data_IF_397943631553
#
_entry.id   IF_397943631553
#
_cell.length_a   1.000
_cell.length_b   1.000
_cell.length_c   1.000
_cell.angle_alpha   90.00
_cell.angle_beta   90.00
_cell.angle_gamma   90.00
#
_symmetry.space_group_name_H-M   'P 1'
#
loop_
_entity.id
_entity.type
_entity.pdbx_description
1 polymer ?
#
# COMPACT_ATOMS: atom_id res chain seq x y z
N UNK A 1 -27.32 -19.67 -13.18
CA UNK A 1 -25.84 -20.50 -13.76
C UNK A 1 -24.43 -19.58 -12.88
N UNK A 2 -24.12 -18.37 -12.99
CA UNK A 2 -22.71 -17.32 -13.12
C UNK A 2 -23.01 -17.17 -11.44
N UNK A 3 -24.25 -16.77 -10.81
CA UNK A 3 -23.88 -16.31 -9.58
C UNK A 3 -23.23 -17.12 -8.44
N UNK A 4 -23.85 -18.43 -8.93
CA UNK A 4 -23.32 -19.66 -7.90
C UNK A 4 -22.03 -19.92 -7.91
N UNK A 5 -21.57 -20.17 -8.77
CA UNK A 5 -20.17 -20.19 -8.61
C UNK A 5 -18.99 -19.05 -7.57
N UNK A 6 -19.94 -17.82 -7.78
CA UNK A 6 -19.07 -16.82 -6.77
C UNK A 6 -19.42 -16.58 -5.63
N UNK A 7 -20.80 -17.07 -4.91
CA UNK A 7 -21.03 -17.08 -4.27
C UNK A 7 -20.88 -17.90 -3.06
N UNK A 8 -20.77 -17.78 -1.49
CA UNK A 8 -21.09 -18.55 -0.15
C UNK A 8 -22.12 -18.23 0.73
N UNK A 9 -22.38 -19.23 1.17
CA UNK A 9 -23.84 -18.98 2.06
C UNK A 9 -23.55 -18.85 3.65
N UNK A 10 -23.66 -17.43 3.90
CA UNK A 10 -23.63 -17.30 5.52
C UNK A 10 -25.27 -16.87 5.74
N UNK A 11 -25.28 -17.94 6.98
CA UNK A 11 -27.02 -16.99 7.49
C UNK A 11 -28.31 -17.46 6.90
N UNK A 12 -28.09 -18.34 5.66
CA UNK A 12 -29.05 -18.04 4.53
C UNK A 12 -28.90 -17.27 3.94
N UNK A 13 -28.34 -16.30 4.02
CA UNK A 13 -27.95 -15.66 2.71
C UNK A 13 -26.51 -15.61 1.56
N UNK A 14 -27.16 -15.44 0.38
CA UNK A 14 -26.09 -15.91 -0.46
C UNK A 14 -24.92 -14.34 -0.37
N UNK A 15 -23.82 -14.49 -0.68
CA UNK A 15 -22.93 -13.75 -0.38
C UNK A 15 -21.92 -13.63 -1.60
N UNK A 16 -21.61 -12.61 -1.68
CA UNK A 16 -20.23 -12.72 -2.96
C UNK A 16 -19.18 -12.63 -2.21
N UNK A 17 -18.23 -14.24 -2.83
CA UNK A 17 -17.10 -14.28 -2.12
C UNK A 17 -15.92 -13.97 -2.63
N UNK A 18 -15.34 -12.82 -1.69
CA UNK A 18 -14.17 -12.16 -2.96
C UNK A 18 -13.13 -13.30 -2.96
N UNK A 19 -12.91 -14.51 -2.30
CA UNK A 19 -11.91 -15.18 -2.45
C UNK A 19 -11.95 -16.29 -3.44
N UNK A 20 -13.53 -16.43 -4.09
CA UNK A 20 -13.61 -17.23 -4.94
C UNK A 20 -13.58 -15.62 -6.44
N UNK A 21 -14.07 -14.99 -6.43
CA UNK A 21 -13.78 -14.09 -7.75
C UNK A 21 -12.57 -13.63 -7.71
N UNK A 22 -11.26 -13.77 -6.82
CA UNK A 22 -10.16 -13.52 -6.83
C UNK A 22 -9.21 -14.91 -7.23
N UNK A 23 -10.06 -16.29 -7.26
CA UNK A 23 -9.37 -16.87 -7.72
C UNK A 23 -9.72 -17.64 -9.51
N UNK A 24 -11.18 -17.33 -9.76
CA UNK A 24 -11.54 -17.11 -10.86
C UNK A 24 -10.73 -15.96 -11.63
N UNK A 25 -10.61 -14.67 -11.40
CA UNK A 25 -9.51 -13.29 -11.90
C UNK A 25 -8.28 -14.29 -12.44
N UNK A 26 -7.82 -15.01 -11.23
CA UNK A 26 -6.41 -15.37 -11.54
C UNK A 26 -6.38 -16.39 -12.78
N UNK A 27 -7.49 -17.09 -13.03
CA UNK A 27 -6.97 -18.07 -13.77
C UNK A 27 -7.73 -17.38 -15.06
N UNK A 28 -8.46 -16.36 -15.31
CA UNK A 28 -8.37 -15.57 -16.36
C UNK A 28 -7.81 -15.01 -16.62
N UNK A 29 -7.09 -14.48 -16.11
CA UNK A 29 -5.56 -13.45 -16.58
C UNK A 29 -4.76 -14.25 -16.81
N UNK A 30 -4.38 -15.59 -16.44
CA UNK A 30 -3.53 -16.17 -16.92
C UNK A 30 -3.81 -17.26 -18.10
N UNK A 31 -5.07 -17.57 -18.71
CA UNK A 31 -5.52 -17.61 -20.19
C UNK A 31 -5.40 -16.50 -20.43
N UNK A 32 -5.47 -15.07 -20.58
CA UNK A 32 -5.87 -14.25 -21.41
C UNK A 32 -3.94 -13.54 -21.43
N UNK A 33 -3.34 -14.12 -20.26
CA UNK A 33 -1.52 -13.67 -20.73
C UNK A 33 -1.56 -15.12 -21.84
N UNK A 34 -1.89 -16.26 -21.65
CA UNK A 34 -1.48 -17.13 -22.77
C UNK A 34 -1.91 -16.58 -24.24
N UNK A 35 -2.88 -15.88 -23.92
CA UNK A 35 -3.27 -15.64 -25.64
C UNK A 35 -2.40 -14.43 -25.90
N UNK A 36 -1.81 -13.57 -25.29
CA UNK A 36 -0.60 -12.36 -25.75
C UNK A 36 0.34 -12.31 -25.79
N UNK A 37 1.07 -13.66 -25.09
CA UNK A 37 2.54 -13.74 -24.76
C UNK A 37 3.29 -13.38 -26.11
N UNK A 38 2.93 -14.51 -27.00
CA UNK A 38 3.68 -14.59 -27.83
C UNK A 38 4.17 -13.11 -28.95
N UNK A 39 2.97 -12.42 -28.47
CA UNK A 39 3.27 -10.51 -29.33
C UNK A 39 3.74 -10.08 -28.14
N UNK A 40 4.19 -10.30 -27.27
CA UNK A 40 5.51 -9.51 -26.39
C UNK A 40 6.72 -10.31 -26.28
N UNK A 41 6.90 -11.50 -26.25
CA UNK A 41 8.01 -12.34 -26.48
C UNK A 41 9.49 -11.45 -27.04
N UNK A 42 9.29 -10.69 -28.19
CA UNK A 42 10.28 -10.00 -28.73
C UNK A 42 10.64 -8.68 -27.62
N UNK A 43 9.78 -8.25 -26.84
CA UNK A 43 10.08 -6.80 -26.64
C UNK A 43 10.21 -7.29 -24.66
N UNK A 44 9.59 -7.87 -24.62
CA UNK A 44 9.65 -8.28 -22.82
C UNK A 44 9.74 -9.69 -22.84
N UNK A 45 9.84 -10.43 -21.26
CA UNK A 45 9.63 -11.52 -20.94
C UNK A 45 8.67 -10.98 -19.94
N UNK A 46 7.08 -11.58 -19.81
CA UNK A 46 5.88 -11.77 -18.96
C UNK A 46 5.82 -12.80 -18.37
N UNK A 47 5.53 -12.54 -16.82
CA UNK A 47 5.52 -13.74 -16.30
C UNK A 47 4.20 -13.07 -15.36
N UNK A 48 3.25 -14.32 -14.93
CA UNK A 48 2.31 -13.90 -13.81
C UNK A 48 2.75 -14.85 -12.73
N UNK A 49 3.12 -13.93 -11.57
CA UNK A 49 3.21 -14.82 -10.32
C UNK A 49 1.50 -14.45 -9.35
N UNK A 50 0.72 -15.58 -9.18
CA UNK A 50 -0.11 -16.06 -8.74
C UNK A 50 0.28 -16.84 -7.26
N UNK A 51 -0.31 -16.31 -5.94
CA UNK A 51 -0.63 -17.37 -4.72
C UNK A 51 -1.81 -17.65 -4.56
N UNK A 52 -2.08 -18.53 -3.94
CA UNK A 52 -3.82 -18.68 -3.26
C UNK A 52 -4.26 -17.26 -1.95
N UNK A 53 -4.97 -17.06 -2.77
CA UNK A 53 -5.73 -15.88 -1.91
C UNK A 53 -5.12 -14.55 -1.90
N UNK A 54 -3.77 -14.18 -2.96
CA UNK A 54 -3.23 -12.74 -3.23
C UNK A 54 -3.42 -12.31 -4.62
N UNK A 55 -3.69 -11.39 -4.65
CA UNK A 55 -3.97 -10.35 -6.08
C UNK A 55 -2.64 -11.42 -7.06
N UNK A 56 -2.89 -11.28 -8.25
CA UNK A 56 -1.80 -11.64 -9.27
C UNK A 56 -1.21 -10.69 -9.17
N UNK A 57 0.19 -10.60 -9.77
CA UNK A 57 1.35 -9.91 -9.78
C UNK A 57 2.15 -10.29 -11.40
N UNK A 58 1.76 -9.32 -12.08
CA UNK A 58 2.38 -9.47 -13.78
C UNK A 58 3.64 -8.63 -13.38
N UNK A 59 4.98 -9.51 -13.88
CA UNK A 59 6.45 -9.01 -14.06
C UNK A 59 6.77 -9.45 -15.64
N UNK A 60 7.07 -7.97 -15.36
CA UNK A 60 7.15 -7.36 -17.25
C UNK A 60 8.75 -7.14 -16.99
N UNK A 61 9.86 -8.10 -17.56
CA UNK A 61 11.00 -7.67 -18.01
C UNK A 61 11.52 -7.67 -19.48
N UNK A 62 12.03 -5.94 -19.66
CA UNK A 62 12.35 -5.69 -20.96
C UNK A 62 13.66 -6.82 -21.66
N UNK A 63 13.30 -6.88 -22.81
CA UNK A 63 14.47 -7.98 -23.39
C UNK A 63 15.27 -7.26 -23.75
N UNK A 64 15.70 -5.91 -23.51
CA UNK A 64 16.54 -4.62 -24.23
C UNK A 64 18.00 -4.69 -23.57
N UNK A 65 18.81 -4.45 -25.18
CA UNK A 65 20.56 -4.64 -25.61
C UNK A 65 20.56 -3.20 -24.78
N UNK A 66 20.03 -2.39 -24.81
CA UNK A 66 20.77 -0.95 -23.88
C UNK A 66 20.63 -1.34 -22.39
N UNK A 67 22.12 -0.95 -21.89
CA UNK A 67 22.31 -1.01 -20.71
C UNK A 67 21.35 -0.47 -19.86
N UNK A 68 20.83 0.52 -20.02
CA UNK A 68 19.86 1.76 -19.05
C UNK A 68 17.79 0.89 -18.90
N UNK A 69 17.93 -0.05 -20.01
CA UNK A 69 16.34 -0.53 -19.86
C UNK A 69 16.07 -1.72 -19.11
N UNK A 70 17.11 -2.08 -18.37
CA UNK A 70 16.42 -3.70 -17.88
C UNK A 70 16.00 -3.58 -16.54
N UNK A 71 15.29 -1.96 -16.40
CA UNK A 71 14.29 -2.13 -15.05
C UNK A 71 13.06 -2.95 -15.58
N UNK A 72 13.05 -4.09 -14.29
CA UNK A 72 11.72 -4.82 -14.17
C UNK A 72 10.20 -4.32 -13.71
N UNK A 73 9.75 -4.50 -14.16
CA UNK A 73 8.44 -3.76 -13.52
C UNK A 73 7.67 -5.08 -12.91
N UNK A 74 6.77 -4.47 -11.94
CA UNK A 74 5.70 -5.92 -10.66
C UNK A 74 4.60 -5.18 -11.12
N UNK A 75 3.37 -5.20 -11.55
CA UNK A 75 2.34 -5.16 -11.80
C UNK A 75 0.99 -5.67 -10.74
N UNK A 76 0.76 -5.35 -9.83
CA UNK A 76 -0.40 -6.16 -8.94
C UNK A 76 -1.53 -5.50 -9.54
N UNK A 77 -2.16 -7.03 -10.36
CA UNK A 77 -3.33 -6.84 -10.52
C UNK A 77 -4.42 -7.20 -9.56
N UNK A 78 -5.75 -5.98 -9.91
CA UNK A 78 -6.50 -6.09 -8.07
C UNK A 78 -7.97 -6.07 -8.86
N UNK A 79 -9.00 -7.22 -8.68
CA UNK A 79 -9.88 -7.04 -8.94
C UNK A 79 -10.44 -6.06 -8.42
N UNK A 80 -11.55 -5.01 -8.74
CA UNK A 80 -12.67 -4.15 -7.99
C UNK A 80 -13.90 -3.99 -8.39
N UNK A 81 -14.78 -4.74 -7.74
CA UNK A 81 -16.43 -3.85 -7.78
C UNK A 81 -16.43 -2.80 -7.44
N UNK A 82 -16.79 -1.72 -8.92
CA UNK A 82 -17.35 -0.25 -8.33
C UNK A 82 -18.44 -0.54 -7.59
N UNK A 83 -18.41 0.67 -6.37
CA UNK A 83 -19.25 0.92 -5.24
C UNK A 83 -20.34 2.27 -5.16
N UNK A 84 -21.03 2.92 -5.99
CA UNK A 84 -21.24 3.97 -6.29
C UNK A 84 -20.06 4.68 -7.08
N UNK A 85 -19.74 6.06 -6.86
CA UNK A 85 -19.02 6.74 -8.52
C UNK A 85 -17.73 6.89 -7.98
N UNK A 86 -16.76 6.34 -6.55
CA UNK A 86 -15.82 6.80 -6.55
C UNK A 86 -14.94 5.91 -5.81
N UNK A 87 -16.01 4.63 -4.77
CA UNK A 87 -15.46 3.81 -4.41
C UNK A 87 -15.22 2.41 -4.92
N UNK A 88 -14.43 1.37 -4.12
CA UNK A 88 -14.14 0.02 -4.89
C UNK A 88 -13.83 -1.17 -3.98
N UNK A 89 -14.82 -1.97 -4.05
CA UNK A 89 -14.46 -3.09 -2.88
C UNK A 89 -13.49 -3.80 -4.01
N UNK A 90 -12.48 -4.52 -3.43
CA UNK A 90 -11.16 -5.11 -3.73
C UNK A 90 -11.13 -6.56 -2.80
N UNK A 91 -10.89 -7.95 -3.25
CA UNK A 91 -10.41 -9.11 -3.04
C UNK A 91 -9.31 -8.79 -1.68
N UNK A 92 -9.96 -8.89 -0.71
CA UNK A 92 -9.34 -9.20 0.60
C UNK A 92 -8.35 -10.74 0.39
N UNK A 93 -6.90 -10.74 0.61
CA UNK A 93 -6.04 -11.86 0.82
C UNK A 93 -7.13 -12.31 2.25
N UNK A 94 -7.32 -14.09 2.13
CA UNK A 94 -7.45 -14.55 3.52
C UNK A 94 -6.33 -14.91 4.60
N UNK A 95 -6.97 -14.44 5.71
CA UNK A 95 -5.85 -14.78 7.05
C UNK A 95 -5.86 -16.03 7.26
N UNK A 96 -4.86 -17.15 7.06
CA UNK A 96 -4.68 -18.19 6.83
C UNK A 96 -4.93 -19.03 5.96
N UNK A 97 -4.53 -20.66 5.97
CA UNK A 97 -4.79 -21.04 4.81
C UNK A 97 -6.14 -22.02 5.22
N UNK A 98 -7.28 -21.79 6.15
CA UNK A 98 -8.67 -22.08 5.91
C UNK A 98 -9.06 -20.79 7.03
N UNK A 99 -9.60 -19.81 5.61
CA UNK A 99 -10.65 -18.93 6.56
C UNK A 99 -12.07 -19.05 6.80
N UNK A 100 -12.42 -18.67 7.97
CA UNK A 100 -14.48 -19.01 8.11
C UNK A 100 -15.15 -18.30 6.83
N UNK A 101 -16.24 -19.14 6.57
CA UNK A 101 -16.99 -18.85 5.54
C UNK A 101 -17.28 -17.27 5.41
N UNK A 102 -17.56 -16.71 6.47
CA UNK A 102 -17.78 -15.28 6.54
C UNK A 102 -16.77 -14.54 6.27
N UNK A 103 -15.16 -14.82 6.83
CA UNK A 103 -14.21 -13.60 6.19
C UNK A 103 -13.89 -13.95 4.94
N UNK A 104 -14.43 -15.42 3.91
CA UNK A 104 -14.44 -15.43 2.33
C UNK A 104 -15.36 -14.28 1.63
N UNK A 105 -16.53 -13.64 2.87
CA UNK A 105 -17.64 -12.94 1.95
C UNK A 105 -17.39 -11.84 2.19
N UNK A 106 -15.80 -10.93 3.22
CA UNK A 106 -15.50 -9.78 3.49
C UNK A 106 -14.86 -9.22 2.49
N UNK A 107 -15.16 -7.85 2.12
CA UNK A 107 -14.03 -6.88 0.79
C UNK A 107 -13.32 -6.12 1.93
N UNK A 108 -12.40 -5.55 0.92
CA UNK A 108 -11.91 -4.56 1.52
C UNK A 108 -12.46 -3.74 0.80
N UNK A 109 -12.23 -2.20 1.21
CA UNK A 109 -13.37 -0.88 0.53
C UNK A 109 -11.66 -0.24 0.33
N UNK A 110 -12.25 -0.13 -1.08
CA UNK A 110 -10.63 1.38 -2.09
C UNK A 110 -10.96 2.49 -1.65
N UNK A 111 -10.41 3.67 -1.52
CA UNK A 111 -10.98 4.66 -1.31
C UNK A 111 -9.89 5.44 -1.95
N UNK A 112 -9.08 4.87 -3.18
CA UNK A 112 -8.03 5.47 -4.03
C UNK A 112 -8.68 6.90 -4.52
N UNK A 113 -9.69 7.01 -5.64
CA UNK A 113 -9.80 8.27 -5.84
C UNK A 113 -10.13 9.57 -4.65
N UNK A 114 -10.57 9.30 -3.43
CA UNK A 114 -10.81 9.81 -2.16
C UNK A 114 -9.60 10.33 -2.33
N UNK A 115 -8.53 9.61 -1.78
CA UNK A 115 -7.20 10.09 -1.85
C UNK A 115 -6.67 10.76 -2.95
N UNK A 116 -6.30 10.43 -4.56
CA UNK A 116 -6.55 11.10 -5.20
C UNK A 116 -6.62 12.91 -5.09
N UNK A 117 -8.61 12.41 -5.01
CA UNK A 117 -8.37 14.01 -4.57
C UNK A 117 -8.22 14.80 -3.90
N UNK A 118 -7.95 14.36 -2.28
CA UNK A 118 -7.00 14.87 -1.59
C UNK A 118 -5.71 15.18 -1.69
N UNK A 119 -4.71 14.38 -2.36
CA UNK A 119 -3.62 14.41 -2.96
C UNK A 119 -3.83 16.04 -4.25
N UNK A 120 -4.62 15.97 -4.75
CA UNK A 120 -4.99 16.99 -5.96
C UNK A 120 -5.29 17.95 -5.18
N UNK A 121 -6.02 18.03 -4.10
CA UNK A 121 -6.65 19.89 -3.36
C UNK A 121 -5.01 20.05 -2.44
N UNK A 122 -4.24 18.55 -2.32
CA UNK A 122 -3.12 19.82 -1.52
C UNK A 122 -2.23 19.89 -1.99
N UNK A 123 -1.98 19.51 -3.65
CA UNK A 123 -1.17 20.04 -4.40
C UNK A 123 -1.63 21.75 -5.07
N UNK A 124 -2.74 22.10 -4.60
CA UNK A 124 -3.58 23.33 -5.08
C UNK A 124 -3.43 24.56 -3.86
N UNK A 125 -3.44 23.50 -2.64
CA UNK A 125 -3.35 24.71 -1.51
C UNK A 125 -1.74 24.75 -0.84
N UNK A 126 -1.20 23.86 -1.01
CA UNK A 126 0.39 23.62 -0.71
C UNK A 126 1.25 24.48 -1.52
N UNK A 127 2.48 25.33 -1.37
CA UNK A 127 3.59 26.13 -1.86
C UNK A 127 3.93 25.04 -2.91
N UNK A 128 4.23 25.56 -4.10
CA UNK A 128 4.41 25.29 -5.44
C UNK A 128 5.85 24.01 -5.02
N UNK A 129 6.68 24.81 -4.25
CA UNK A 129 8.13 24.13 -3.45
C UNK A 129 7.71 23.08 -2.17
N UNK A 130 6.55 22.40 -2.30
CA UNK A 130 6.39 21.83 -1.16
C UNK A 130 6.63 20.65 -1.13
N UNK A 131 7.30 19.84 -0.33
CA UNK A 131 8.48 18.73 0.08
C UNK A 131 7.33 17.78 0.29
N UNK A 132 5.81 17.70 0.95
CA UNK A 132 5.30 16.75 1.49
C UNK A 132 5.49 15.31 1.06
N UNK A 133 5.74 15.50 -0.67
CA UNK A 133 5.33 13.78 -1.38
C UNK A 133 7.08 13.51 -1.40
N UNK A 134 8.16 14.24 -0.89
CA UNK A 134 9.65 14.37 -0.85
C UNK A 134 9.27 13.25 -0.01
N UNK A 135 8.83 13.58 1.20
CA UNK A 135 9.31 13.08 2.52
C UNK A 135 8.67 11.64 2.52
N UNK A 136 7.45 12.38 2.13
CA UNK A 136 6.76 10.69 2.05
C UNK A 136 7.89 9.64 0.96
N UNK A 137 8.73 10.09 -0.52
CA UNK A 137 9.17 8.44 -0.86
C UNK A 137 10.61 8.61 -0.06
N UNK A 138 10.77 9.40 0.13
CA UNK A 138 12.46 9.47 0.93
C UNK A 138 12.17 8.42 2.21
N UNK A 139 10.80 8.22 3.22
CA UNK A 139 10.65 7.31 3.77
C UNK A 139 10.01 6.24 3.60
N UNK A 140 9.58 6.08 2.46
CA UNK A 140 9.26 4.91 1.67
C UNK A 140 10.87 4.33 1.38
N UNK A 141 11.23 5.43 1.13
CA UNK A 141 12.92 3.98 -0.03
C UNK A 141 13.61 3.77 1.78
N UNK A 142 14.11 4.71 2.63
CA UNK A 142 14.20 3.93 3.60
C UNK A 142 14.01 3.16 4.28
N UNK A 143 12.42 2.97 4.46
CA UNK A 143 11.98 1.42 4.91
C UNK A 143 12.20 0.17 4.68
N UNK A 144 11.96 0.44 2.82
CA UNK A 144 12.61 -0.51 1.47
C UNK A 144 13.87 -1.10 1.66
N UNK A 145 14.61 -0.28 1.71
CA UNK A 145 16.09 -0.11 1.89
C UNK A 145 16.75 -0.62 3.76
N UNK A 146 15.99 -0.60 4.28
CA UNK A 146 16.12 -1.32 5.99
C UNK A 146 15.52 -2.84 6.03
N UNK A 147 14.22 -2.85 5.19
CA UNK A 147 13.41 -3.93 5.06
C UNK A 147 14.23 -4.97 4.76
N UNK A 148 14.94 -4.83 3.64
CA UNK A 148 16.16 -5.70 2.81
C UNK A 148 17.39 -6.42 4.45
N UNK A 149 17.33 -6.10 4.85
CA UNK A 149 18.81 -5.87 6.02
C UNK A 149 18.10 -6.82 7.68
N UNK A 150 16.90 -6.82 7.53
CA UNK A 150 16.29 -7.15 8.88
C UNK A 150 16.60 -8.65 9.29
N UNK A 151 16.25 -9.31 10.11
CA UNK A 151 15.96 -10.98 10.61
C UNK A 151 15.11 -11.04 10.58
N UNK A 152 14.21 -12.28 10.08
CA UNK A 152 12.70 -12.61 10.72
C UNK A 152 13.04 -13.17 11.80
N UNK A 153 11.48 -12.36 12.95
CA UNK A 153 9.95 -12.08 11.74
C UNK A 153 9.84 -10.47 11.88
N UNK A 154 10.94 -9.75 12.01
CA UNK A 154 11.22 -8.22 11.99
C UNK A 154 11.05 -8.24 10.81
N UNK A 155 11.75 -8.62 9.86
CA UNK A 155 11.62 -8.49 8.38
C UNK A 155 10.27 -8.23 7.97
N UNK A 156 9.04 -9.07 7.78
CA UNK A 156 7.82 -9.57 7.37
C UNK A 156 7.32 -8.50 8.17
N UNK A 157 7.37 -8.00 9.50
CA UNK A 157 6.53 -7.20 10.41
C UNK A 157 6.76 -5.46 9.96
N UNK A 158 8.06 -5.07 10.04
CA UNK A 158 8.72 -4.16 9.52
C UNK A 158 7.97 -3.54 8.33
N UNK A 159 7.53 -4.82 6.99
CA UNK A 159 6.87 -3.68 5.83
C UNK A 159 5.25 -4.06 5.99
N UNK A 160 4.77 -5.11 6.62
CA UNK A 160 3.35 -4.66 6.90
C UNK A 160 3.09 -3.98 7.98
N UNK A 161 3.63 -3.64 8.93
CA UNK A 161 3.21 -2.49 9.91
C UNK A 161 3.58 -0.97 9.96
N UNK A 162 4.93 -0.91 8.33
CA UNK A 162 4.91 0.73 7.82
C UNK A 162 4.53 0.38 6.55
N UNK A 163 3.22 0.05 6.50
CA UNK A 163 2.85 -0.07 4.89
C UNK A 163 2.61 1.50 4.82
N UNK A 164 2.79 1.10 2.69
CA UNK A 164 2.73 2.23 1.99
C UNK A 164 1.37 3.13 2.43
N UNK A 165 0.20 2.57 2.86
CA UNK A 165 -0.62 3.16 3.24
C UNK A 165 -0.92 3.89 4.93
N UNK A 166 -0.55 3.14 5.89
CA UNK A 166 -0.04 3.77 7.17
C UNK A 166 1.20 4.91 7.08
N UNK A 167 2.40 4.75 5.89
CA UNK A 167 2.98 6.26 5.86
C UNK A 167 2.19 6.98 4.79
N UNK A 168 1.43 6.95 4.59
CA UNK A 168 0.31 8.25 3.92
C UNK A 168 -0.62 8.50 4.58
N UNK A 169 -1.15 7.65 5.44
CA UNK A 169 -2.25 8.16 6.32
C UNK A 169 -1.57 8.99 7.59
N UNK A 170 -0.03 8.65 7.75
CA UNK A 170 0.49 9.84 8.80
C UNK A 170 0.62 11.04 8.40
N UNK A 171 0.45 11.10 6.94
CA UNK A 171 1.58 12.30 6.18
C UNK A 171 0.43 12.76 5.95
N UNK A 172 -1.16 12.16 5.45
CA UNK A 172 -2.29 13.14 5.89
C UNK A 172 -2.64 13.72 7.25
N UNK A 173 -2.85 13.44 8.21
CA UNK A 173 -2.87 13.33 9.47
C UNK A 173 -1.74 14.55 9.55
N UNK A 174 -0.69 14.43 9.39
CA UNK A 174 0.41 15.67 9.73
C UNK A 174 0.15 17.22 9.04
N UNK A 175 -0.61 16.80 7.47
CA UNK A 175 -0.51 17.72 6.51
C UNK A 175 -1.47 18.18 6.87
N UNK A 176 -2.99 18.10 8.07
CA UNK A 176 -4.13 18.75 7.88
C UNK A 176 -3.77 19.19 9.40
N UNK A 177 -3.04 19.00 10.48
CA UNK A 177 -3.04 19.33 11.65
C UNK A 177 -2.00 20.99 11.81
N UNK A 178 -1.45 21.62 10.83
CA UNK A 178 -0.89 22.40 10.66
C UNK A 178 -0.77 23.38 9.31
N UNK A 179 -0.56 24.53 9.25
CA UNK A 179 -0.45 24.88 7.94
C UNK A 179 0.62 24.92 6.78
N UNK A 180 -0.08 24.92 5.86
CA UNK A 180 0.91 23.92 4.78
C UNK A 180 1.86 24.34 3.96
N UNK A 181 2.00 25.96 4.46
CA UNK A 181 2.94 27.06 3.81
C UNK A 181 4.36 26.16 4.71
N UNK A 182 3.98 25.40 5.90
CA UNK A 182 5.55 24.65 6.65
C UNK A 182 5.72 23.79 5.71
N UNK A 183 5.25 23.09 4.85
CA UNK A 183 5.95 22.06 4.18
C UNK A 183 6.70 22.81 2.84
N UNK A 184 7.47 24.00 2.68
CA UNK A 184 8.02 24.32 1.80
C UNK A 184 9.27 23.51 1.58
N UNK A 185 9.91 23.60 0.71
CA UNK A 185 11.05 22.63 0.34
C UNK A 185 12.59 23.06 1.10
N UNK A 186 12.65 24.22 1.61
CA UNK A 186 13.84 24.45 2.90
C UNK A 186 13.53 23.68 3.97
N UNK A 187 11.96 23.44 4.13
CA UNK A 187 12.54 22.77 5.48
C UNK A 187 12.32 21.44 5.35
N UNK A 188 12.42 20.57 4.39
CA UNK A 188 12.52 19.01 4.02
C UNK A 188 12.99 17.93 5.58
N UNK A 189 14.06 18.57 5.80
CA UNK A 189 14.58 17.80 6.63
C UNK A 189 13.70 17.59 8.11
N UNK A 190 13.29 18.94 8.69
CA UNK A 190 12.29 19.09 9.45
C UNK A 190 11.10 18.36 9.26
N UNK A 191 10.82 18.35 8.02
CA UNK A 191 9.00 17.76 7.85
C UNK A 191 9.32 16.16 7.76
N UNK A 192 10.71 15.93 7.28
CA UNK A 192 10.67 14.55 7.64
C UNK A 192 11.26 14.14 8.62
N UNK A 193 11.94 14.58 9.42
CA UNK A 193 11.69 14.00 10.99
C UNK A 193 10.41 14.34 11.81
N UNK A 194 9.94 15.19 11.43
CA UNK A 194 8.63 15.36 12.29
C UNK A 194 7.34 14.09 11.82
N UNK A 195 7.39 13.54 10.51
CA UNK A 195 6.95 12.94 9.87
C UNK A 195 6.94 11.13 10.75
N UNK A 196 8.44 11.37 10.72
CA UNK A 196 9.01 10.17 11.40
C UNK A 196 8.60 10.26 13.25
N UNK A 197 9.06 11.25 13.97
CA UNK A 197 8.70 11.66 15.27
C UNK A 197 7.14 11.05 15.07
N UNK A 198 6.20 11.32 14.49
CA UNK A 198 5.02 11.50 14.68
C UNK A 198 4.51 9.44 14.29
N UNK A 199 5.13 9.28 13.44
CA UNK A 199 4.76 7.84 13.63
C UNK A 199 5.35 6.97 14.52
N UNK A 200 6.36 7.48 15.20
CA UNK A 200 6.87 6.54 16.36
C UNK A 200 6.07 6.79 17.36
N UNK A 201 5.41 8.02 17.94
CA UNK A 201 4.37 8.40 18.56
C UNK A 201 2.91 7.03 18.34
N UNK A 202 2.55 7.52 16.98
CA UNK A 202 1.07 6.67 16.39
C UNK A 202 1.46 5.23 17.25
N UNK A 203 2.55 4.50 16.54
CA UNK A 203 3.39 3.24 16.76
C UNK A 203 3.19 3.20 18.41
N UNK A 204 3.93 3.76 19.57
CA UNK A 204 4.05 3.32 20.69
C UNK A 204 3.04 3.73 21.63
N UNK A 205 1.87 4.62 21.12
CA UNK A 205 0.63 4.81 21.34
C UNK A 205 -0.30 4.20 20.73
N UNK A 206 -0.23 3.16 19.68
CA UNK A 206 -0.69 1.68 19.17
C UNK A 206 -1.82 2.51 18.58
N UNK A 207 -1.82 4.06 18.07
CA UNK A 207 -2.94 4.55 17.12
C UNK A 207 -2.80 5.30 16.35
N UNK A 208 -2.93 4.83 14.94
CA UNK A 208 -3.45 5.69 13.72
C UNK A 208 -4.62 5.30 13.56
N UNK A 209 -5.46 6.29 13.07
CA UNK A 209 -7.05 6.21 12.61
C UNK A 209 -6.92 6.04 10.74
N UNK A 210 -7.60 5.59 10.43
CA UNK A 210 -7.94 5.43 9.13
C UNK A 210 -8.45 6.86 8.56
N UNK A 211 -7.61 7.27 7.42
CA UNK A 211 -8.27 8.84 7.26
C UNK A 211 -9.47 9.02 6.71
N UNK A 212 -10.03 8.07 6.17
CA UNK A 212 -10.86 8.10 4.88
C UNK A 212 -12.56 7.70 5.62
N UNK A 213 -12.43 7.16 7.20
CA UNK A 213 -13.55 6.24 7.88
C UNK A 213 -13.93 7.05 9.24
N UNK A 214 -14.75 7.31 9.63
CA UNK A 214 -15.28 8.10 10.48
C UNK A 214 -13.97 9.79 10.86
N UNK A 215 -13.87 10.10 9.98
CA UNK A 215 -12.96 11.33 9.63
C UNK A 215 -13.60 12.21 9.26
N UNK A 216 -13.93 13.55 10.44
CA UNK A 216 -14.76 15.05 10.52
C UNK A 216 -13.58 15.82 10.25
N UNK A 217 -12.35 15.59 9.63
CA UNK A 217 -11.15 16.50 9.33
C UNK A 217 -11.17 16.98 7.96
N UNK A 218 -11.68 16.23 6.91
CA UNK A 218 -11.63 16.26 5.66
C UNK A 218 -11.79 17.52 4.89
N UNK A 219 -11.79 18.13 4.51
CA UNK A 219 -11.83 19.25 3.10
C UNK A 219 -12.55 19.09 2.45
N UNK A 220 -13.93 20.02 2.50
CA UNK A 220 -15.07 19.77 1.67
C UNK A 220 -14.78 19.37 0.19
N UNK A 221 -14.03 19.31 -0.42
CA UNK A 221 -13.51 19.46 -1.81
C UNK A 221 -13.33 17.70 -2.09
N UNK A 222 -12.65 16.79 -0.68
CA UNK A 222 -12.62 15.71 -1.17
C UNK A 222 -13.77 15.06 -0.23
N UNK A 223 -14.93 15.47 -1.27
CA UNK A 223 -16.16 14.82 -1.24
C UNK A 223 -16.02 13.20 -0.16
N UNK A 224 -16.71 12.68 0.53
CA UNK A 224 -17.06 11.32 0.70
C UNK A 224 -18.18 11.10 1.44
N UNK A 225 -18.39 9.73 0.79
CA UNK A 225 -19.66 9.05 1.06
C UNK A 225 -20.02 9.41 2.33
N UNK A 226 -21.34 9.39 2.55
CA UNK A 226 -22.29 9.26 3.47
C UNK A 226 -22.07 8.32 4.76
N UNK A 227 -21.59 7.27 4.17
CA UNK A 227 -21.87 6.04 4.81
C UNK A 227 -20.50 5.94 5.46
N UNK A 228 -19.40 6.45 4.55
CA UNK A 228 -17.99 6.18 5.24
C UNK A 228 -17.40 7.45 6.41
N UNK A 229 -18.38 8.56 6.43
CA UNK A 229 -18.23 9.67 7.01
C UNK A 229 -18.74 9.17 8.80
N UNK A 230 -20.11 7.98 8.57
CA UNK A 230 -21.09 7.80 9.61
C UNK A 230 -20.36 6.25 10.09
N UNK A 231 -19.06 5.74 8.94
CA UNK A 231 -18.35 4.35 9.84
C UNK A 231 -17.57 4.49 11.07
N UNK A 232 -17.93 3.26 11.54
CA UNK A 232 -17.02 3.20 12.87
C UNK A 232 -15.48 3.83 12.49
N UNK A 233 -14.59 4.31 13.38
CA UNK A 233 -13.54 5.15 12.96
C UNK A 233 -12.85 3.48 13.29
N UNK A 234 -11.74 3.11 11.88
CA UNK A 234 -10.82 1.94 12.47
C UNK A 234 -9.35 2.47 12.46
N UNK A 235 -8.77 1.98 13.89
CA UNK A 235 -7.36 1.34 13.45
C UNK A 235 -6.63 0.97 13.16
N UNK A 236 -5.56 1.78 12.36
CA UNK A 236 -4.76 0.92 11.53
C UNK A 236 -3.96 -0.01 12.19
N UNK A 237 -3.47 0.17 13.18
CA UNK A 237 -2.35 -0.45 14.16
C UNK A 237 -3.10 -1.57 14.84
N UNK A 238 -4.14 -1.76 15.28
CA UNK A 238 -5.27 -2.40 16.21
C UNK A 238 -5.15 -4.10 15.59
N UNK A 239 -4.09 -4.52 14.65
CA UNK A 239 -4.14 -5.48 14.25
C UNK A 239 -2.75 -6.48 14.80
N UNK A 240 -2.09 -5.31 14.97
CA UNK A 240 -0.34 -5.60 15.52
C UNK A 240 -0.77 -5.68 17.21
N UNK A 241 0.08 -6.81 17.79
CA UNK A 241 0.85 -6.65 19.13
C UNK A 241 1.54 -5.29 19.81
N UNK A 242 1.23 -4.96 20.62
CA UNK A 242 2.06 -3.63 21.63
C UNK A 242 3.37 -4.43 21.35
N UNK A 243 4.03 -5.36 21.18
CA UNK A 243 5.27 -5.81 21.24
C UNK A 243 6.29 -5.70 19.97
N UNK A 244 5.32 -5.97 19.05
CA UNK A 244 5.64 -5.04 17.70
C UNK A 244 5.94 -4.44 17.04
N UNK A 245 4.65 -3.25 18.11
CA UNK A 245 5.05 -2.51 17.37
C UNK A 245 5.53 -0.99 18.03
N UNK A 246 6.19 -1.29 19.51
CA UNK A 246 7.23 -1.11 20.12
C UNK A 246 8.91 -1.29 19.40
N UNK A 247 8.80 -2.65 18.98
CA UNK A 247 10.10 -2.74 18.38
C UNK A 247 10.07 -2.21 16.69
N UNK A 248 8.73 -2.09 15.79
CA UNK A 248 8.88 -1.05 14.76
C UNK A 248 8.88 0.26 15.19
N UNK A 249 8.65 0.70 16.46
CA UNK A 249 8.80 2.04 16.71
C UNK A 249 10.61 2.75 17.06
N UNK A 250 10.84 1.48 17.88
CA UNK A 250 12.41 1.66 17.94
C UNK A 250 13.69 1.10 16.46
N UNK A 251 12.99 0.10 15.30
CA UNK A 251 13.58 -0.03 14.82
C UNK A 251 13.40 1.71 13.61
N UNK A 252 12.28 2.11 13.77
CA UNK A 252 12.29 3.45 13.07
C UNK A 252 13.05 4.50 13.20
N UNK A 253 13.59 4.51 14.78
CA UNK A 253 14.00 5.96 14.94
C UNK A 253 15.94 5.44 14.88
N UNK A 254 15.93 4.12 15.17
CA UNK A 254 17.40 3.59 14.68
C UNK A 254 17.77 3.64 13.08
N UNK A 255 16.70 3.36 12.28
CA UNK A 255 16.44 3.54 10.82
C UNK A 255 16.71 4.63 10.30
N UNK A 256 16.16 6.49 10.58
CA UNK A 256 16.14 7.52 11.02
C UNK A 256 17.34 7.96 11.57
N UNK A 257 17.84 7.73 12.72
CA UNK A 257 19.50 7.88 12.75
C UNK A 257 20.57 7.52 11.58
N UNK A 258 20.46 6.63 10.85
CA UNK A 258 21.60 5.70 10.40
C UNK A 258 21.22 6.24 9.04
N UNK A 259 20.09 7.26 8.13
CA UNK A 259 19.65 7.29 7.16
C UNK A 259 20.51 7.55 6.56
N UNK A 260 21.50 8.64 6.61
CA UNK A 260 22.55 9.04 5.60
C UNK A 260 23.58 7.95 5.24
N UNK A 261 23.68 6.81 5.84
CA UNK A 261 24.68 6.08 5.50
C UNK A 261 24.00 4.94 5.10
N UNK A 262 22.64 4.62 4.95
CA UNK A 262 21.66 3.70 4.30
C UNK A 262 21.57 3.68 3.27
N UNK A 263 21.09 5.36 2.49
CA UNK A 263 21.20 5.90 1.71
C UNK A 263 22.75 5.74 0.81
N UNK A 264 23.81 6.31 1.48
CA UNK A 264 24.93 6.49 0.73
C UNK A 264 25.27 4.32 0.58
N UNK A 265 25.24 4.46 1.21
CA UNK A 265 25.27 2.44 1.02
C UNK A 265 24.70 2.03 -0.07
N UNK A 266 23.42 2.42 -0.58
CA UNK A 266 22.33 2.04 -1.54
C UNK A 266 22.36 2.94 -2.30
N UNK A 267 23.05 3.76 -2.43
CA UNK A 267 23.62 4.60 -3.71
C UNK A 267 24.49 4.51 -4.77
N UNK A 268 24.99 3.21 -4.12
CA UNK A 268 26.02 2.54 -5.19
C UNK A 268 25.70 1.84 -5.82
N UNK A 269 26.15 1.72 -7.35
CA UNK A 269 25.50 0.74 -8.35
C UNK A 269 25.85 -0.32 -7.60
N UNK A 270 26.75 -1.19 -7.28
CA UNK A 270 26.70 -2.34 -6.86
C UNK A 270 25.48 -3.45 -6.29
N UNK A 271 24.60 -2.51 -5.58
CA UNK A 271 23.14 -3.06 -5.10
C UNK A 271 22.12 -3.02 -5.40
N UNK A 272 21.80 -2.50 -7.19
CA UNK A 272 21.02 -1.83 -8.12
C UNK A 272 20.83 -3.30 -8.33
N UNK A 273 21.39 -4.61 -8.18
CA UNK A 273 21.62 -5.79 -8.40
C UNK A 273 20.26 -6.57 -8.68
N UNK A 274 19.55 -7.18 -9.47
CA UNK A 274 18.33 -8.07 -9.58
C UNK A 274 18.03 -8.68 -8.22
N UNK A 275 17.06 -8.91 -7.93
CA UNK A 275 16.64 -9.91 -7.31
C UNK A 275 16.75 -11.36 -7.75
N UNK A 276 17.57 -12.13 -7.26
CA UNK A 276 17.88 -14.03 -7.52
C UNK A 276 16.72 -14.32 -8.45
N UNK A 277 16.79 -14.14 -9.76
CA UNK A 277 15.74 -15.02 -10.68
C UNK A 277 15.18 -16.52 -10.39
N UNK A 278 14.17 -16.87 -9.81
CA UNK A 278 13.61 -18.32 -9.45
C UNK A 278 14.78 -19.17 -10.45
#
# INVERSE_FOLDING_TARGET
PFARGFCVELQGRSLLSSGLVLRWFQGHLQRCLGAVRYRLQERCRVSLSASPGRPPTLHIVPCSDYVCCHISMAVRLIPAIPLGDALYLTALPPDGPQPPPAAQALWGLNASRQEQRLVSWLKEQAPASSCHLKCLQILKGLRDLRGQGLPEPLCSQWGRVLSSYVLKTALFSLLLQGPLEAWDDRFLMERLEDLVLYLRDCLRKQVLMDFFQGSASLPEAVALPRFLKEATPVNLLAAFDGHTLDTVAFQLISTWIQAPHIIRMYSSPRYLRPAPIP
#
